data_IF_412660725985
#
_entry.id   IF_412660725985
#
_cell.length_a   1.000
_cell.length_b   1.000
_cell.length_c   1.000
_cell.angle_alpha   90.00
_cell.angle_beta   90.00
_cell.angle_gamma   90.00
#
_symmetry.space_group_name_H-M   'P 1'
#
loop_
_entity.id
_entity.type
_entity.pdbx_description
1 polymer ?
#
# COMPACT_ATOMS: atom_id res chain seq x y z
N UNK A 1 -12.12 -2.71 19.69
CA UNK A 1 -11.77 -1.98 19.63
C UNK A 1 -11.11 -1.61 19.78
N UNK A 2 -10.06 -1.61 19.40
CA UNK A 2 -9.32 -0.78 18.84
C UNK A 2 -9.25 0.06 18.52
N UNK A 3 -8.98 0.96 18.63
CA UNK A 3 -8.83 1.56 17.35
C UNK A 3 -7.56 2.47 17.67
N UNK A 4 -6.51 2.16 17.20
CA UNK A 4 -5.87 2.83 17.04
C UNK A 4 -5.69 3.80 15.84
N UNK A 5 -4.32 4.63 15.54
CA UNK A 5 -4.81 5.01 14.17
C UNK A 5 -4.57 4.54 12.87
N UNK A 6 -4.48 4.80 11.91
CA UNK A 6 -4.30 3.79 10.78
C UNK A 6 -2.83 3.57 10.54
N UNK A 7 -2.81 2.32 9.81
CA UNK A 7 -1.32 2.25 9.80
C UNK A 7 -0.91 3.31 8.47
N UNK A 8 0.68 3.44 8.66
CA UNK A 8 1.18 4.17 7.49
C UNK A 8 2.15 3.69 7.23
N UNK A 9 2.98 4.06 6.23
CA UNK A 9 3.54 3.64 5.07
C UNK A 9 5.17 3.09 6.11
N UNK A 10 5.13 3.92 7.05
CA UNK A 10 6.23 4.07 7.68
C UNK A 10 6.32 2.73 8.94
N UNK A 11 4.88 2.79 9.32
CA UNK A 11 4.61 1.72 10.23
C UNK A 11 4.43 0.11 9.71
N UNK A 12 3.90 0.46 8.43
CA UNK A 12 3.86 -0.85 7.27
C UNK A 12 5.30 -1.68 7.27
N UNK A 13 6.47 -0.70 6.77
CA UNK A 13 7.65 -0.60 6.82
C UNK A 13 8.57 -1.45 8.24
N UNK A 14 8.31 -0.66 9.30
CA UNK A 14 8.58 -1.31 10.30
C UNK A 14 8.04 -2.98 10.79
N UNK A 15 7.16 -2.57 10.64
CA UNK A 15 6.27 -4.00 10.89
C UNK A 15 6.58 -5.34 9.79
N UNK A 16 7.40 -4.65 9.06
CA UNK A 16 7.36 -6.47 7.95
C UNK A 16 6.00 -6.64 6.82
N UNK A 17 5.45 -5.99 7.19
CA UNK A 17 4.15 -6.21 6.31
C UNK A 17 4.37 -6.21 4.34
N UNK A 18 3.44 -7.24 4.18
CA UNK A 18 3.53 -6.69 2.27
C UNK A 18 1.97 -6.10 1.89
N UNK A 19 2.74 -5.09 1.16
CA UNK A 19 1.39 -4.26 0.44
C UNK A 19 1.27 -5.34 -0.92
N UNK A 20 0.25 -5.53 -1.45
CA UNK A 20 -0.06 -6.24 -2.28
C UNK A 20 -1.46 -5.69 -3.56
N UNK A 21 -0.93 -4.92 -4.37
CA UNK A 21 -1.79 -4.08 -5.15
C UNK A 21 -2.08 -4.52 -6.41
N UNK A 22 -3.51 -4.24 -6.58
CA UNK A 22 -3.49 -4.49 -8.16
C UNK A 22 -4.96 -4.20 -8.95
N UNK A 23 -4.66 -4.20 -10.29
CA UNK A 23 -5.68 -3.52 -11.33
C UNK A 23 -6.82 -4.50 -11.09
N UNK A 24 -8.40 -3.81 -10.95
CA UNK A 24 -9.29 -4.37 -11.11
C UNK A 24 -9.54 -4.68 -12.59
N UNK A 25 -9.20 -3.65 -13.29
CA UNK A 25 -9.31 -3.25 -14.67
C UNK A 25 -8.83 -4.20 -15.32
N UNK A 26 -7.37 -4.08 -15.42
CA UNK A 26 -6.46 -5.06 -16.52
C UNK A 26 -5.64 -6.00 -16.13
N UNK A 27 -6.02 -6.18 -14.54
CA UNK A 27 -5.78 -7.90 -13.16
C UNK A 27 -3.98 -7.45 -13.33
N UNK A 28 -3.09 -6.31 -13.32
CA UNK A 28 -2.22 -6.62 -13.11
C UNK A 28 -1.60 -6.10 -11.67
N UNK A 29 -1.21 -7.06 -11.13
CA UNK A 29 -0.66 -7.05 -10.00
C UNK A 29 0.68 -6.46 -9.37
N UNK A 30 0.96 -5.85 -8.58
CA UNK A 30 1.98 -5.41 -7.89
C UNK A 30 2.61 -5.72 -6.54
N UNK A 31 3.72 -5.76 -6.00
CA UNK A 31 3.99 -5.70 -4.51
C UNK A 31 5.18 -4.72 -4.22
N UNK A 32 4.56 -3.60 -4.17
CA UNK A 32 5.83 -2.58 -3.61
C UNK A 32 6.07 -2.77 -2.68
N UNK A 33 7.10 -2.25 -2.03
CA UNK A 33 8.03 -2.38 -0.93
C UNK A 33 7.40 -1.43 0.36
N UNK A 34 6.98 -1.66 1.00
CA UNK A 34 6.53 -0.55 1.72
C UNK A 34 7.84 0.69 2.13
N UNK A 35 8.61 0.20 2.73
CA UNK A 35 9.74 0.97 3.06
C UNK A 35 10.08 2.04 1.56
N UNK A 36 10.48 1.63 0.28
CA UNK A 36 10.62 2.72 -0.76
C UNK A 36 9.59 3.53 -0.73
N UNK A 37 8.11 3.06 -0.57
CA UNK A 37 7.03 3.83 -0.82
C UNK A 37 7.06 5.11 0.30
N UNK A 38 7.45 4.35 1.47
CA UNK A 38 7.66 5.85 2.43
C UNK A 38 8.85 6.48 2.53
N UNK A 39 9.45 6.36 1.63
CA UNK A 39 10.51 7.70 1.25
C UNK A 39 9.86 8.08 -0.27
N UNK A 40 9.12 7.60 -0.95
CA UNK A 40 8.68 8.22 -1.86
C UNK A 40 7.78 9.03 -1.49
N UNK A 41 6.53 9.02 -0.53
CA UNK A 41 5.26 9.75 -0.17
C UNK A 41 5.79 10.09 1.07
N UNK A 42 6.30 9.62 2.14
CA UNK A 42 6.64 10.08 3.41
C UNK A 42 6.22 8.67 4.09
N UNK A 43 6.80 8.68 5.59
CA UNK A 43 6.48 7.61 6.23
C UNK A 43 4.97 7.82 6.76
N UNK A 44 4.90 9.43 7.15
CA UNK A 44 3.64 9.17 7.91
C UNK A 44 2.45 9.15 7.13
N UNK A 45 2.51 8.71 6.31
CA UNK A 45 1.07 8.97 4.97
C UNK A 45 0.62 7.68 5.05
N UNK A 46 -0.99 7.68 5.78
CA UNK A 46 -1.43 6.57 6.00
C UNK A 46 -2.04 5.72 4.91
N UNK A 47 -1.72 4.29 4.45
CA UNK A 47 -2.22 3.82 4.15
C UNK A 47 -3.36 3.54 3.11
N UNK A 48 -4.52 4.65 3.73
CA UNK A 48 -5.78 4.71 2.74
C UNK A 48 -5.31 5.84 1.69
N UNK A 49 -4.59 7.03 2.53
CA UNK A 49 -4.63 8.08 1.07
C UNK A 49 -3.26 7.16 0.46
N UNK A 50 -2.33 6.86 0.54
CA UNK A 50 -1.61 6.14 -0.36
C UNK A 50 -2.08 5.46 -0.97
N UNK A 51 -3.39 4.47 -0.88
CA UNK A 51 -4.24 3.91 -1.63
C UNK A 51 -5.17 4.83 -2.90
N UNK A 52 -5.76 5.88 -2.09
CA UNK A 52 -5.98 6.26 -3.08
C UNK A 52 -5.03 7.31 -4.01
N UNK A 53 -3.75 7.38 -4.12
CA UNK A 53 -3.13 7.93 -4.53
C UNK A 53 -2.84 7.35 -5.93
N UNK A 54 -2.95 5.50 -5.92
CA UNK A 54 -2.09 4.67 -6.72
C UNK A 54 -3.16 4.84 -8.00
N UNK A 55 -2.46 4.78 -9.12
CA UNK A 55 -2.73 4.50 -10.47
C UNK A 55 -1.89 3.25 -11.30
N UNK A 56 -2.56 2.70 -11.87
CA UNK A 56 -2.11 1.65 -12.75
C UNK A 56 -1.86 2.25 -13.51
N UNK A 57 -0.14 1.51 -13.60
CA UNK A 57 1.00 2.13 -14.76
C UNK A 57 0.91 1.54 -16.40
N UNK A 58 -0.31 0.46 -16.22
CA UNK A 58 -0.56 -0.32 -17.35
C UNK A 58 -1.55 0.01 -17.76
N UNK A 59 -2.96 0.69 -17.41
CA UNK A 59 -3.82 0.65 -17.87
C UNK A 59 -4.77 2.73 -17.44
N UNK A 60 -4.04 3.12 -16.58
CA UNK A 60 -4.21 4.29 -16.49
C UNK A 60 -5.29 4.31 -15.62
N UNK A 61 -5.87 3.04 -14.83
CA UNK A 61 -6.89 3.03 -13.81
C UNK A 61 -6.81 3.83 -13.03
N UNK A 62 -7.88 3.87 -12.16
CA UNK A 62 -7.55 4.06 -10.59
C UNK A 62 -8.30 3.36 -9.78
N UNK A 63 -8.83 2.08 -10.61
CA UNK A 63 -9.52 1.02 -10.17
C UNK A 63 -8.72 0.52 -9.27
N UNK A 64 -8.19 0.61 -8.43
CA UNK A 64 -6.87 -0.35 -7.69
C UNK A 64 -7.35 -0.75 -6.20
N UNK A 65 -7.04 -2.14 -5.96
CA UNK A 65 -7.31 -2.51 -4.71
C UNK A 65 -6.37 -3.02 -4.18
N UNK A 66 -6.34 -3.50 -2.90
CA UNK A 66 -4.87 -3.61 -2.32
C UNK A 66 -5.50 -4.17 -0.89
N UNK A 67 -4.33 -5.23 -0.26
CA UNK A 67 -4.14 -6.24 0.54
C UNK A 67 -3.19 -5.85 1.54
N UNK A 68 -2.95 -5.92 3.03
CA UNK A 68 -1.99 -5.93 3.21
C UNK A 68 -1.73 -6.91 4.38
N UNK A 69 -0.62 -7.69 4.10
CA UNK A 69 -0.36 -9.22 4.58
C UNK A 69 0.39 -9.29 5.68
N UNK A 70 0.12 -9.99 6.92
CA UNK A 70 0.90 -9.46 8.23
C UNK A 70 1.98 -10.52 7.90
N UNK A 71 2.70 -10.98 7.32
CA UNK A 71 3.52 -12.36 7.23
C UNK A 71 4.69 -11.54 7.59
N UNK A 72 5.56 -11.86 9.09
CA UNK A 72 6.00 -11.78 9.56
C UNK A 72 6.92 -12.53 10.05
N UNK A 73 7.89 -13.47 9.87
CA UNK A 73 7.91 -14.41 10.33
C UNK A 73 8.73 -14.42 10.42
#
# INVERSE_FOLDING_TARGET
MKSGPPATLGSSAAAGVRLIVWCKACRHQTEPDPAEQAERYGAEMTTPDWHERLVCSQCGSREIDMVVTGERR
#
